data_IF_063414103351
#
_entry.id   IF_063414103351
#
_cell.length_a   1.000
_cell.length_b   1.000
_cell.length_c   1.000
_cell.angle_alpha   90.00
_cell.angle_beta   90.00
_cell.angle_gamma   90.00
#
_symmetry.space_group_name_H-M   'P 1'
#
loop_
_entity.id
_entity.type
_entity.pdbx_description
1 polymer ?
#
# COMPACT_ATOMS: atom_id res chain seq x y z
N UNK A 1 -15.52 -4.25 -8.11
CA UNK A 1 -15.25 -4.14 -6.56
C UNK A 1 -14.37 -5.07 -5.93
N UNK A 2 -13.54 -4.58 -4.90
CA UNK A 2 -12.71 -5.24 -4.11
C UNK A 2 -13.18 -5.63 -2.88
N UNK A 3 -13.09 -6.53 -1.94
CA UNK A 3 -13.49 -7.22 -0.58
C UNK A 3 -12.44 -7.80 0.43
N UNK A 4 -11.81 -7.05 1.15
CA UNK A 4 -11.15 -7.98 2.30
C UNK A 4 -10.71 -8.07 3.41
N UNK A 5 -9.78 -7.88 3.93
CA UNK A 5 -9.53 -8.07 5.45
C UNK A 5 -9.18 -6.66 5.44
N UNK A 6 -9.48 -5.83 7.19
CA UNK A 6 -9.28 -4.83 6.98
C UNK A 6 -7.86 -4.33 7.11
N UNK A 7 -7.52 -2.97 7.33
CA UNK A 7 -5.88 -2.79 8.13
C UNK A 7 -6.56 -2.32 9.79
N UNK A 8 -5.51 -2.95 10.68
CA UNK A 8 -5.75 -2.63 11.96
C UNK A 8 -4.88 -1.43 12.71
N UNK A 9 -5.42 -1.51 13.92
CA UNK A 9 -4.52 0.37 14.46
C UNK A 9 -3.35 0.00 14.91
N UNK A 10 -2.67 -1.28 15.35
CA UNK A 10 -1.56 -1.34 15.38
C UNK A 10 -1.09 -2.31 13.89
N UNK A 11 0.72 -1.92 13.91
CA UNK A 11 1.01 -2.18 12.56
C UNK A 11 0.78 -3.18 12.01
N UNK A 12 0.85 -4.48 13.15
CA UNK A 12 0.73 -6.22 11.83
C UNK A 12 -0.24 -6.55 13.04
N UNK A 13 -0.61 -7.87 12.56
CA UNK A 13 -1.42 -8.93 13.59
C UNK A 13 -1.00 -9.29 14.94
N UNK A 14 0.35 -9.22 14.86
CA UNK A 14 1.20 -10.33 15.41
C UNK A 14 1.52 -8.99 16.96
N UNK A 15 1.36 -8.01 16.46
CA UNK A 15 1.17 -7.09 18.15
C UNK A 15 -0.18 -6.88 18.91
N UNK A 16 -1.03 -7.61 18.45
CA UNK A 16 -2.23 -8.15 19.26
C UNK A 16 -1.87 -9.17 20.03
N UNK A 17 -0.64 -10.10 20.16
CA UNK A 17 -0.29 -11.12 21.27
C UNK A 17 0.23 -10.21 22.50
N UNK A 18 0.34 -8.74 22.43
CA UNK A 18 0.67 -8.31 23.67
C UNK A 18 1.04 -8.70 24.73
N UNK A 19 2.11 -9.41 24.56
CA UNK A 19 3.05 -9.94 25.36
C UNK A 19 4.46 -9.69 24.61
N UNK A 20 5.70 -9.69 25.43
CA UNK A 20 6.84 -9.69 24.93
C UNK A 20 7.31 -8.32 24.40
N UNK A 21 8.27 -8.47 23.44
CA UNK A 21 8.65 -6.98 22.84
C UNK A 21 7.30 -6.10 22.47
N UNK A 22 6.24 -6.63 22.63
CA UNK A 22 4.57 -6.20 22.10
C UNK A 22 4.05 -5.04 23.09
N UNK A 23 4.23 -5.95 24.56
CA UNK A 23 3.41 -5.18 25.55
C UNK A 23 3.57 -4.02 25.71
N UNK A 24 4.13 -3.60 25.78
CA UNK A 24 4.29 -1.81 25.71
C UNK A 24 3.43 -0.78 24.15
N UNK A 25 3.55 -1.29 23.23
CA UNK A 25 3.32 -0.85 22.29
C UNK A 25 1.23 -1.17 22.64
N UNK A 26 0.55 -2.65 22.61
CA UNK A 26 -0.88 -2.76 23.09
C UNK A 26 -0.85 -1.71 24.55
N UNK A 27 -0.07 -1.43 25.28
CA UNK A 27 -0.31 -0.76 26.61
C UNK A 27 -0.57 0.96 26.37
N UNK A 28 0.48 1.39 25.31
CA UNK A 28 0.17 2.95 24.61
C UNK A 28 -0.89 3.32 23.81
N UNK A 29 -1.73 1.83 23.43
CA UNK A 29 -2.46 2.22 22.19
C UNK A 29 -3.81 2.35 22.80
N UNK A 30 -3.96 1.25 24.58
CA UNK A 30 -5.12 1.45 25.07
C UNK A 30 -5.61 2.74 26.01
N UNK A 31 -4.30 3.32 26.39
CA UNK A 31 -4.10 4.26 26.71
C UNK A 31 -3.99 6.03 26.17
N UNK A 32 -3.85 5.53 24.52
CA UNK A 32 -4.18 6.38 23.53
C UNK A 32 -5.61 7.03 23.31
N UNK A 33 -6.37 5.27 23.15
CA UNK A 33 -7.57 5.53 23.11
C UNK A 33 -8.81 5.95 24.55
N UNK A 34 -8.23 6.18 25.55
CA UNK A 34 -8.59 6.82 27.25
C UNK A 34 -8.67 7.97 26.72
N UNK A 35 -7.11 8.18 26.84
CA UNK A 35 -6.86 9.70 26.66
C UNK A 35 -7.66 10.90 25.37
N UNK A 36 -7.82 10.53 24.16
CA UNK A 36 -8.74 10.89 23.37
C UNK A 36 -9.70 11.30 24.15
N UNK A 37 -10.62 10.29 24.45
CA UNK A 37 -12.03 9.94 24.78
C UNK A 37 -12.31 10.67 26.01
N UNK A 38 -11.41 10.70 26.78
CA UNK A 38 -10.94 11.89 27.92
C UNK A 38 -11.21 13.14 27.63
N UNK A 39 -10.23 13.71 26.59
CA UNK A 39 -10.07 14.76 25.63
C UNK A 39 -11.61 15.37 25.17
N UNK A 40 -12.03 14.65 24.80
CA UNK A 40 -13.40 14.21 23.73
C UNK A 40 -14.70 14.78 24.58
N UNK A 41 -14.70 13.95 26.11
CA UNK A 41 -15.85 14.44 27.30
C UNK A 41 -15.32 15.47 27.67
N UNK A 42 -14.52 15.75 28.53
CA UNK A 42 -13.67 17.63 28.80
C UNK A 42 -14.23 18.73 28.13
N UNK A 43 -13.73 18.38 26.68
CA UNK A 43 -14.26 19.41 25.73
C UNK A 43 -15.79 19.62 25.45
N UNK A 44 -16.49 18.84 26.05
CA UNK A 44 -18.12 18.72 25.92
C UNK A 44 -18.67 19.30 27.23
N UNK A 45 -17.91 19.64 28.16
CA UNK A 45 -18.19 19.93 29.40
C UNK A 45 -19.24 18.03 29.97
N UNK A 46 -18.73 17.46 29.28
CA UNK A 46 -19.92 15.97 29.84
C UNK A 46 -19.02 15.55 31.24
N UNK A 47 -19.96 15.21 32.11
CA UNK A 47 -19.58 14.09 33.50
C UNK A 47 -18.91 12.83 32.97
N UNK A 48 -18.06 12.46 32.98
CA UNK A 48 -17.39 11.12 32.48
C UNK A 48 -16.81 10.28 33.96
N UNK A 49 -17.15 8.86 34.29
CA UNK A 49 -16.40 7.75 34.60
C UNK A 49 -15.20 7.05 34.26
N UNK A 50 -13.67 7.49 34.91
CA UNK A 50 -12.46 6.87 34.27
C UNK A 50 -12.61 5.62 34.02
N UNK A 51 -13.26 4.80 35.19
CA UNK A 51 -12.95 3.31 34.64
C UNK A 51 -14.00 2.88 33.70
N UNK A 52 -15.13 3.32 33.37
CA UNK A 52 -16.08 3.49 31.93
C UNK A 52 -15.32 3.44 31.21
N UNK A 53 -14.73 4.32 31.18
CA UNK A 53 -13.97 4.49 30.05
C UNK A 53 -13.34 3.76 29.62
N UNK A 54 -12.12 3.34 30.52
CA UNK A 54 -11.24 2.08 30.33
C UNK A 54 -11.91 1.15 30.39
N UNK A 55 -13.11 0.66 30.65
CA UNK A 55 -13.46 -0.79 30.18
C UNK A 55 -14.63 -0.59 28.79
N UNK A 56 -14.81 0.79 28.06
CA UNK A 56 -14.78 0.42 26.96
C UNK A 56 -13.92 0.07 26.11
N UNK A 57 -12.81 1.11 26.05
CA UNK A 57 -11.52 0.57 25.18
C UNK A 57 -10.94 -0.35 25.63
N UNK A 58 -10.89 -1.50 26.44
CA UNK A 58 -10.38 -2.37 26.52
C UNK A 58 -11.54 -3.30 25.74
N UNK A 59 -12.45 -3.13 26.05
CA UNK A 59 -13.90 -3.81 24.72
C UNK A 59 -13.19 -3.65 23.59
N UNK A 60 -13.11 -2.61 23.02
CA UNK A 60 -12.28 -2.07 22.25
C UNK A 60 -10.95 -2.89 21.09
N UNK A 61 -10.26 -3.19 22.30
CA UNK A 61 -9.43 -3.92 22.29
C UNK A 61 -8.92 -5.24 22.03
N UNK A 62 -9.99 -6.21 22.83
CA UNK A 62 -10.39 -7.16 22.85
C UNK A 62 -11.47 -7.48 21.50
N UNK A 63 -12.42 -6.76 20.89
CA UNK A 63 -12.94 -6.56 19.39
C UNK A 63 -11.88 -6.79 18.08
N UNK A 64 -10.42 -5.59 18.45
CA UNK A 64 -9.92 -5.59 17.24
C UNK A 64 -8.70 -6.92 17.57
N UNK A 65 -8.76 -7.39 18.68
CA UNK A 65 -7.74 -9.11 19.11
C UNK A 65 -8.56 -9.92 18.18
N UNK A 66 -9.51 -9.88 18.55
CA UNK A 66 -10.35 -11.23 17.68
C UNK A 66 -10.21 -10.96 15.94
N UNK A 67 -10.39 -9.49 15.80
CA UNK A 67 -10.09 -9.25 14.32
C UNK A 67 -9.44 -9.59 13.75
N UNK A 68 -7.67 -8.75 14.41
CA UNK A 68 -6.44 -9.42 13.92
C UNK A 68 -6.25 -10.68 13.78
N UNK A 69 -6.56 -11.69 15.01
CA UNK A 69 -6.80 -12.67 14.79
C UNK A 69 -7.23 -14.25 13.46
N UNK A 70 -8.50 -12.93 13.34
CA UNK A 70 -9.34 -13.47 11.96
C UNK A 70 -8.52 -13.03 10.68
N UNK A 71 -7.79 -12.28 10.50
CA UNK A 71 -6.82 -12.03 9.78
C UNK A 71 -5.80 -13.14 9.19
N UNK A 72 -6.10 -13.10 7.76
CA UNK A 72 -4.66 -14.38 7.05
C UNK A 72 -3.73 -13.77 7.12
N UNK A 73 -2.37 -14.36 7.40
CA UNK A 73 -1.21 -13.96 7.61
C UNK A 73 -0.39 -13.46 6.03
N UNK A 74 0.44 -12.50 5.82
CA UNK A 74 1.10 -12.00 4.91
C UNK A 74 1.41 -12.80 4.48
N UNK A 75 1.99 -14.30 4.30
CA UNK A 75 3.06 -15.14 4.43
C UNK A 75 1.58 -16.26 3.43
N UNK A 76 0.73 -16.09 3.98
CA UNK A 76 -0.58 -17.12 3.06
C UNK A 76 -1.47 -16.30 2.32
N UNK A 77 -0.69 -14.96 1.54
CA UNK A 77 -1.83 -13.77 1.12
C UNK A 77 -0.72 -13.73 -0.42
N UNK A 78 0.34 -14.10 -0.60
CA UNK A 78 1.33 -13.63 -1.43
C UNK A 78 1.05 -14.81 -2.96
N UNK A 79 0.39 -15.47 -2.58
CA UNK A 79 0.35 -15.74 -4.15
C UNK A 79 -0.79 -15.10 -4.92
N UNK A 80 -0.85 -13.96 -5.49
CA UNK A 80 -2.38 -13.79 -6.60
C UNK A 80 -3.57 -14.43 -7.04
N UNK A 81 -3.41 -15.48 -8.09
CA UNK A 81 -3.82 -16.68 -8.22
C UNK A 81 -4.88 -17.02 -7.14
N UNK A 82 -4.29 -17.45 -6.22
CA UNK A 82 -5.20 -17.92 -5.03
C UNK A 82 -5.94 -17.17 -4.33
N UNK A 83 -5.28 -15.42 -4.16
CA UNK A 83 -5.95 -14.61 -3.38
C UNK A 83 -6.88 -13.94 -4.46
N UNK A 84 -7.16 -14.30 -6.12
CA UNK A 84 -8.11 -13.79 -6.62
C UNK A 84 -9.48 -14.58 -6.54
N UNK A 85 -10.31 -14.48 -5.98
CA UNK A 85 -11.62 -15.08 -5.90
C UNK A 85 -12.93 -14.20 -6.56
N UNK A 86 -13.09 -14.32 -7.69
CA UNK A 86 -14.46 -13.58 -8.53
C UNK A 86 -15.60 -14.31 -8.44
N UNK A 87 -16.38 -13.33 -7.78
CA UNK A 87 -18.20 -14.11 -8.17
C UNK A 87 -18.87 -12.93 -7.85
N UNK A 88 -20.36 -12.94 -7.69
CA UNK A 88 -21.41 -12.21 -7.77
C UNK A 88 -21.64 -11.67 -6.61
N UNK A 89 -22.34 -10.13 -6.65
CA UNK A 89 -22.73 -9.65 -5.29
C UNK A 89 -23.99 -11.31 -4.70
N UNK A 90 -24.78 -11.66 -5.57
CA UNK A 90 -25.38 -12.91 -5.03
C UNK A 90 -24.78 -14.06 -4.45
N UNK A 91 -23.66 -14.54 -4.97
CA UNK A 91 -22.74 -14.95 -4.60
C UNK A 91 -22.40 -14.82 -2.94
N UNK A 92 -21.85 -14.19 -2.79
CA UNK A 92 -21.14 -13.11 -1.77
C UNK A 92 -22.16 -13.31 -0.58
N UNK A 93 -23.53 -12.89 -1.18
CA UNK A 93 -24.57 -13.04 -0.16
C UNK A 93 -24.59 -14.16 0.32
N UNK A 94 -24.64 -15.32 -0.44
CA UNK A 94 -25.26 -16.42 -0.01
C UNK A 94 -24.33 -17.21 0.91
N UNK A 95 -23.24 -16.90 0.60
CA UNK A 95 -21.61 -17.76 0.50
C UNK A 95 -21.32 -17.17 2.04
N UNK A 96 -21.26 -15.57 1.94
CA UNK A 96 -20.63 -15.14 3.68
C UNK A 96 -21.93 -14.02 4.04
N UNK A 97 -22.63 -15.27 4.90
CA UNK A 97 -23.75 -14.02 5.80
C UNK A 97 -23.29 -13.66 6.95
N UNK A 98 -23.15 -12.94 7.43
CA UNK A 98 -23.06 -11.72 8.37
C UNK A 98 -24.46 -11.35 9.24
N UNK A 99 -24.10 -11.28 11.03
CA UNK A 99 -25.59 -11.25 11.36
C UNK A 99 -24.99 -9.81 12.50
N UNK A 100 -25.23 -8.92 12.21
CA UNK A 100 -24.88 -7.43 13.27
C UNK A 100 -26.22 -6.90 14.51
N UNK A 101 -25.90 -6.96 15.01
CA UNK A 101 -27.20 -6.39 16.10
C UNK A 101 -28.69 -7.10 15.71
N UNK A 102 -28.73 -8.48 15.66
CA UNK A 102 -29.51 -9.67 15.36
C UNK A 102 -29.97 -9.28 13.74
N UNK A 103 -29.60 -8.68 13.13
CA UNK A 103 -29.80 -8.26 11.84
C UNK A 103 -29.05 -8.99 10.98
N UNK A 104 -29.63 -9.69 9.43
CA UNK A 104 -28.65 -10.29 8.46
C UNK A 104 -28.77 -9.12 7.80
N UNK A 105 -26.24 -9.08 7.39
CA UNK A 105 -26.02 -8.08 7.05
C UNK A 105 -26.22 -8.39 5.46
N UNK A 106 -26.79 -7.14 4.59
CA UNK A 106 -26.79 -6.77 3.23
C UNK A 106 -26.06 -6.73 2.69
N UNK A 107 -24.85 -7.52 2.21
CA UNK A 107 -23.84 -6.41 0.81
C UNK A 107 -24.61 -5.64 0.02
N UNK A 108 -26.02 -6.27 -0.68
CA UNK A 108 -25.77 -5.23 -1.93
C UNK A 108 -26.34 -4.07 -1.53
N UNK A 109 -26.67 -3.81 -0.32
CA UNK A 109 -27.48 -2.83 0.52
C UNK A 109 -26.28 -1.57 0.77
N UNK A 110 -25.09 -2.52 1.56
CA UNK A 110 -23.97 -2.01 1.70
C UNK A 110 -23.16 -1.07 0.73
N UNK A 111 -22.83 -2.15 -0.51
CA UNK A 111 -22.01 -1.42 -1.57
C UNK A 111 -22.71 -0.60 -2.34
N UNK A 112 -24.59 -0.90 -2.59
CA UNK A 112 -25.10 0.48 -3.11
C UNK A 112 -25.21 1.55 -2.23
N UNK A 113 -24.54 1.78 -0.66
CA UNK A 113 -24.50 3.16 0.22
C UNK A 113 -23.38 3.43 0.10
N UNK A 114 -22.43 2.99 -0.45
CA UNK A 114 -21.38 3.42 -0.67
C UNK A 114 -21.22 4.03 -1.66
N UNK A 115 -21.45 3.10 -3.12
CA UNK A 115 -21.69 3.76 -4.58
C UNK A 115 -22.74 4.37 -5.12
N UNK A 116 -23.31 5.02 -4.20
CA UNK A 116 -24.63 6.29 -4.62
C UNK A 116 -24.00 7.02 -3.98
N UNK A 117 -22.61 7.40 -3.45
CA UNK A 117 -22.01 8.75 -3.01
C UNK A 117 -21.24 9.12 -4.53
N UNK A 118 -21.21 8.34 -5.29
CA UNK A 118 -20.89 8.78 -7.03
C UNK A 118 -21.76 8.40 -7.77
N UNK A 119 -23.15 8.46 -7.67
CA UNK A 119 -24.40 8.22 -8.49
C UNK A 119 -24.23 7.07 -9.15
N UNK A 120 -23.86 5.55 -8.43
CA UNK A 120 -23.85 4.27 -9.68
C UNK A 120 -24.46 3.37 -8.39
N UNK A 121 -25.36 2.67 -9.54
CA UNK A 121 -25.79 1.46 -8.68
C UNK A 121 -25.24 0.15 -9.30
N UNK A 122 -25.40 -1.09 -8.29
CA UNK A 122 -25.24 -1.76 -8.36
C UNK A 122 -26.36 -2.96 -8.28
N UNK A 123 -26.08 -3.97 -9.32
CA UNK A 123 -27.24 -4.69 -8.92
C UNK A 123 -26.50 -6.17 -8.59
N UNK A 124 -27.43 -7.53 -7.91
CA UNK A 124 -26.72 -8.30 -7.41
C UNK A 124 -25.94 -9.35 -8.58
N UNK A 125 -26.00 -9.23 -9.87
CA UNK A 125 -25.05 -9.91 -11.04
C UNK A 125 -23.79 -9.16 -10.67
N UNK A 126 -23.66 -7.94 -9.80
CA UNK A 126 -22.28 -7.26 -9.95
C UNK A 126 -20.98 -8.35 -9.85
N UNK A 127 -20.04 -8.21 -10.08
CA UNK A 127 -18.79 -8.60 -10.40
C UNK A 127 -17.97 -8.15 -8.68
N UNK A 128 -17.45 -8.50 -8.17
CA UNK A 128 -16.71 -8.88 -6.90
C UNK A 128 -15.09 -9.76 -6.67
N UNK A 129 -14.05 -9.47 -6.51
CA UNK A 129 -12.68 -9.70 -6.07
C UNK A 129 -13.00 -9.76 -4.98
N UNK A 130 -13.07 -10.91 -3.86
CA UNK A 130 -12.96 -11.62 -2.84
C UNK A 130 -11.86 -12.15 -1.92
N UNK A 131 -10.43 -11.32 -1.88
CA UNK A 131 -9.27 -11.22 -1.19
C UNK A 131 -9.00 -12.57 -0.46
N UNK A 132 -9.95 -12.34 0.77
CA UNK A 132 -9.82 -12.98 1.92
C UNK A 132 -11.59 -13.45 2.34
N UNK A 133 -11.78 -14.61 1.59
CA UNK A 133 -12.97 -15.54 1.82
C UNK A 133 -12.96 -15.81 3.45
N UNK A 134 -11.88 -16.69 3.63
CA UNK A 134 -11.77 -17.05 5.27
C UNK A 134 -12.04 -16.22 5.88
N UNK A 135 -11.18 -15.30 6.39
CA UNK A 135 -11.66 -13.86 7.18
C UNK A 135 -13.09 -13.38 7.32
N UNK A 136 -13.76 -13.25 6.56
CA UNK A 136 -15.39 -13.45 6.50
C UNK A 136 -15.97 -14.38 6.52
N UNK A 137 -15.63 -15.39 6.68
CA UNK A 137 -15.96 -16.86 7.16
C UNK A 137 -15.79 -16.93 9.06
N UNK A 138 -14.46 -15.99 9.67
CA UNK A 138 -13.81 -16.12 10.55
C UNK A 138 -15.35 -15.04 11.51
N UNK A 139 -14.88 -13.88 10.61
CA UNK A 139 -15.64 -12.51 11.05
C UNK A 139 -16.98 -12.73 11.66
N UNK A 140 -18.00 -13.68 10.89
CA UNK A 140 -19.03 -13.91 11.36
C UNK A 140 -19.77 -14.38 13.27
N UNK A 141 -18.83 -15.17 13.46
CA UNK A 141 -19.29 -15.75 15.07
C UNK A 141 -18.32 -14.64 15.33
N UNK A 142 -17.58 -13.38 15.44
CA UNK A 142 -17.36 -12.08 15.82
C UNK A 142 -18.29 -11.26 16.06
N UNK A 143 -18.69 -10.32 14.88
CA UNK A 143 -19.65 -9.99 15.02
C UNK A 143 -20.88 -10.57 15.65
N UNK A 144 -21.27 -11.07 15.83
CA UNK A 144 -22.51 -12.09 16.66
C UNK A 144 -22.55 -11.42 18.33
N UNK A 145 -21.21 -11.58 18.96
CA UNK A 145 -20.57 -11.67 20.21
C UNK A 145 -20.77 -10.11 20.38
N UNK A 146 -20.65 -8.96 19.66
CA UNK A 146 -20.46 -7.93 20.24
C UNK A 146 -21.99 -7.20 20.05
N UNK A 147 -22.67 -7.47 20.84
CA UNK A 147 -24.53 -7.27 20.54
C UNK A 147 -24.57 -6.50 21.92
N UNK A 148 -25.21 -4.96 22.48
CA UNK A 148 -25.43 -4.26 20.94
C UNK A 148 -24.38 -3.69 20.35
N UNK A 149 -25.18 -3.24 19.15
CA UNK A 149 -23.81 -2.63 18.38
C UNK A 149 -23.18 -1.06 18.62
N UNK A 150 -23.16 -0.97 19.74
CA UNK A 150 -21.91 0.52 20.31
C UNK A 150 -20.80 -0.02 20.18
N UNK A 151 -20.51 -1.28 20.59
CA UNK A 151 -19.00 -1.85 20.61
C UNK A 151 -18.09 -1.96 19.28
N UNK A 152 -19.11 -1.98 18.40
CA UNK A 152 -18.82 -2.18 17.21
C UNK A 152 -18.34 -0.45 16.24
N UNK A 153 -19.24 0.38 17.01
CA UNK A 153 -19.57 1.67 16.80
C UNK A 153 -18.41 2.66 17.22
N UNK A 154 -17.86 1.99 18.41
CA UNK A 154 -16.49 2.23 19.31
C UNK A 154 -15.31 2.24 18.85
N UNK A 155 -15.21 0.57 18.31
CA UNK A 155 -13.90 0.35 17.42
C UNK A 155 -13.81 1.13 15.86
N UNK A 156 -15.47 1.28 14.80
CA UNK A 156 -15.02 1.76 13.96
C UNK A 156 -14.71 3.83 14.00
N UNK A 157 -15.42 4.08 14.51
CA UNK A 157 -15.01 5.53 15.41
C UNK A 157 -13.51 5.69 16.34
N UNK A 158 -13.19 4.76 16.92
CA UNK A 158 -11.73 4.84 16.97
C UNK A 158 -10.68 4.53 15.78
N UNK A 159 -10.52 4.06 15.22
CA UNK A 159 -9.87 3.58 13.97
C UNK A 159 -9.73 4.61 13.55
N UNK A 160 -10.73 6.00 13.04
CA UNK A 160 -11.04 7.25 11.96
C UNK A 160 -10.48 8.15 13.31
N UNK A 161 -10.66 8.32 14.23
CA UNK A 161 -10.28 9.30 15.45
C UNK A 161 -8.88 9.21 15.50
N UNK A 162 -8.44 8.07 15.27
CA UNK A 162 -6.75 7.88 15.75
C UNK A 162 -6.12 8.85 14.87
N UNK A 163 -6.45 8.66 13.59
CA UNK A 163 -5.78 9.01 12.56
C UNK A 163 -5.94 11.10 12.07
N UNK A 164 -7.08 10.96 12.60
CA UNK A 164 -7.29 12.44 13.06
C UNK A 164 -6.82 13.75 14.02
N UNK A 165 -6.14 12.61 15.24
CA UNK A 165 -5.63 13.41 16.16
C UNK A 165 -4.47 14.78 16.05
N UNK A 166 -3.59 14.17 14.86
CA UNK A 166 -2.70 14.79 14.55
C UNK A 166 -2.69 15.77 13.98
N UNK A 167 -4.00 16.39 13.65
CA UNK A 167 -5.10 17.41 12.65
C UNK A 167 -5.73 18.27 13.46
N UNK A 168 -5.43 18.01 14.57
CA UNK A 168 -6.12 19.21 16.36
C UNK A 168 -5.22 19.67 16.74
N UNK A 169 -5.70 20.07 17.81
CA UNK A 169 -4.45 21.24 18.60
C UNK A 169 -3.97 20.43 19.64
N UNK A 170 -2.86 21.02 20.17
CA UNK A 170 -1.45 20.40 20.46
C UNK A 170 -2.33 19.56 21.66
N UNK A 171 -2.95 19.57 22.65
CA UNK A 171 -3.67 18.59 23.46
C UNK A 171 -4.03 17.25 22.98
N UNK A 172 -4.67 16.87 22.08
CA UNK A 172 -4.90 16.13 20.82
C UNK A 172 -3.55 15.34 20.37
N UNK A 173 -2.76 16.49 19.84
CA UNK A 173 -1.73 15.33 19.16
C UNK A 173 -1.07 14.96 20.49
N UNK A 174 -0.49 15.69 21.44
CA UNK A 174 0.22 14.79 22.68
C UNK A 174 -0.55 13.79 22.89
N UNK A 175 -1.67 13.33 23.16
CA UNK A 175 -2.13 12.07 23.34
C UNK A 175 -1.39 10.97 22.50
N UNK A 176 -1.06 10.89 21.25
CA UNK A 176 -0.36 9.88 20.70
C UNK A 176 1.26 10.15 21.15
N UNK A 177 1.67 10.58 21.60
CA UNK A 177 3.44 10.35 22.01
C UNK A 177 4.09 9.21 22.40
N UNK A 178 2.73 8.66 23.42
CA UNK A 178 3.53 7.19 23.78
C UNK A 178 3.06 6.03 23.06
N UNK A 179 2.43 6.23 22.46
CA UNK A 179 2.12 4.75 21.09
C UNK A 179 2.53 5.13 20.01
N UNK A 180 3.35 6.59 19.23
CA UNK A 180 4.28 7.07 18.68
C UNK A 180 5.37 6.29 19.04
N UNK A 181 6.18 6.36 20.32
CA UNK A 181 7.25 6.21 21.01
C UNK A 181 7.23 4.66 20.57
N UNK A 182 6.20 3.83 21.30
CA UNK A 182 6.29 2.33 21.26
C UNK A 182 6.68 2.11 20.10
N UNK A 183 6.03 2.44 19.16
CA UNK A 183 5.75 1.84 17.73
C UNK A 183 7.26 2.32 16.72
N UNK A 184 7.60 3.31 17.14
CA UNK A 184 8.70 3.90 16.41
C UNK A 184 10.04 4.43 16.79
N UNK A 185 10.05 4.26 18.27
CA UNK A 185 10.60 4.68 19.03
C UNK A 185 11.68 6.57 19.16
N UNK A 186 10.19 7.49 18.49
CA UNK A 186 10.78 8.89 18.21
C UNK A 186 10.03 9.51 19.45
N UNK A 187 10.69 10.08 19.63
CA UNK A 187 10.44 11.14 21.14
C UNK A 187 9.61 12.62 20.76
N UNK A 188 9.93 12.54 19.23
CA UNK A 188 9.31 13.72 19.02
C UNK A 188 8.96 13.88 17.84
N UNK A 189 7.86 14.55 17.30
CA UNK A 189 7.40 14.49 15.65
C UNK A 189 8.46 15.37 14.80
N UNK A 190 8.21 14.96 13.61
CA UNK A 190 8.97 16.01 12.45
C UNK A 190 8.70 17.14 12.82
N UNK A 191 9.59 18.52 12.08
CA UNK A 191 9.21 19.53 12.06
C UNK A 191 7.78 19.82 11.50
N UNK A 192 6.83 20.73 11.67
CA UNK A 192 5.87 21.16 11.11
C UNK A 192 5.59 21.25 9.69
N UNK A 193 6.82 22.26 8.98
CA UNK A 193 6.36 22.25 7.95
C UNK A 193 6.83 21.25 7.30
N UNK A 194 7.94 20.08 7.33
CA UNK A 194 8.43 18.92 6.60
C UNK A 194 6.57 18.42 6.63
N UNK A 195 5.77 18.00 7.67
CA UNK A 195 4.89 16.87 7.70
C UNK A 195 3.56 17.86 6.69
N UNK A 196 3.76 19.53 6.95
CA UNK A 196 3.03 19.81 5.43
C UNK A 196 2.88 19.84 4.42
N UNK A 197 4.70 19.83 4.01
CA UNK A 197 5.20 19.58 2.75
C UNK A 197 5.04 18.33 2.48
N UNK A 198 4.73 17.91 2.75
CA UNK A 198 5.08 15.56 2.38
C UNK A 198 3.05 15.66 2.57
N UNK A 199 2.01 16.25 3.00
CA UNK A 199 0.71 16.35 3.36
C UNK A 199 0.39 16.87 1.27
N UNK A 200 0.80 18.45 1.72
CA UNK A 200 0.41 18.83 0.03
C UNK A 200 0.95 17.47 -0.94
N UNK A 201 2.39 17.25 -0.94
CA UNK A 201 2.37 16.81 -1.96
C UNK A 201 1.98 15.00 -1.87
N UNK A 202 1.47 14.43 -1.64
CA UNK A 202 0.45 13.45 -1.12
C UNK A 202 -1.16 13.17 -1.69
N UNK A 203 -1.45 14.95 -1.68
CA UNK A 203 -2.93 15.18 -2.31
C UNK A 203 -2.63 15.36 -3.34
N UNK A 204 -1.62 16.16 -3.94
CA UNK A 204 -1.58 17.32 -4.82
C UNK A 204 -0.47 16.87 -5.86
N UNK A 205 0.04 15.35 -5.68
CA UNK A 205 1.35 15.22 -6.57
C UNK A 205 2.00 15.54 -7.74
N UNK A 206 0.83 15.94 -8.24
CA UNK A 206 1.06 16.76 -9.67
C UNK A 206 1.44 18.40 -9.55
N UNK A 207 0.99 19.00 -9.18
CA UNK A 207 1.15 20.28 -8.65
C UNK A 207 2.26 20.45 -7.66
N UNK A 208 2.80 19.78 -7.08
CA UNK A 208 3.85 19.78 -5.88
C UNK A 208 5.28 19.04 -7.43
N UNK A 209 5.23 17.71 -7.51
CA UNK A 209 5.35 17.71 -8.95
C UNK A 209 6.13 18.84 -10.13
N UNK A 210 5.35 19.40 -10.38
CA UNK A 210 5.41 20.91 -10.98
C UNK A 210 6.62 21.62 -10.27
N UNK A 211 6.05 21.92 -9.39
CA UNK A 211 6.66 22.82 -8.59
C UNK A 211 8.82 22.46 -8.13
N UNK A 212 8.31 21.07 -7.80
CA UNK A 212 9.81 20.18 -7.62
C UNK A 212 10.83 20.30 -8.82
N UNK A 213 10.06 19.39 -10.13
CA UNK A 213 10.84 19.63 -10.93
C UNK A 213 11.38 20.76 -11.81
N UNK A 214 10.61 21.86 -11.93
CA UNK A 214 11.33 23.35 -12.06
C UNK A 214 12.42 23.94 -11.24
N UNK A 215 12.30 23.02 -9.76
CA UNK A 215 13.33 23.76 -8.74
C UNK A 215 14.84 23.64 -9.14
N UNK A 216 14.56 22.11 -9.40
CA UNK A 216 15.51 21.12 -8.61
C UNK A 216 15.49 19.58 -9.98
N UNK A 217 15.31 18.94 -11.06
CA UNK A 217 15.65 18.62 -11.51
C UNK A 217 15.88 18.62 -13.22
N UNK A 218 17.17 18.58 -13.78
CA UNK A 218 17.68 18.98 -14.89
C UNK A 218 17.34 18.30 -15.91
N UNK A 219 16.53 18.97 -17.04
CA UNK A 219 16.11 17.69 -17.88
C UNK A 219 16.68 17.08 -18.77
N UNK A 220 18.03 17.22 -18.72
CA UNK A 220 19.08 16.14 -19.87
C UNK A 220 19.12 14.92 -18.78
N UNK A 221 19.14 15.22 -17.97
CA UNK A 221 18.68 13.55 -16.85
C UNK A 221 17.83 12.66 -17.57
N UNK A 222 16.70 12.80 -18.50
CA UNK A 222 15.88 12.40 -18.45
C UNK A 222 16.39 11.05 -19.41
N UNK A 223 17.04 11.68 -20.93
CA UNK A 223 17.64 10.72 -21.62
C UNK A 223 18.65 10.01 -21.70
N UNK A 224 19.58 10.42 -20.54
CA UNK A 224 20.98 9.58 -19.85
C UNK A 224 20.04 8.12 -19.42
N UNK A 225 18.88 8.34 -18.05
CA UNK A 225 18.40 7.51 -17.67
C UNK A 225 17.80 6.74 -18.62
N UNK A 226 16.85 7.33 -19.36
CA UNK A 226 16.20 6.31 -20.79
C UNK A 226 17.58 5.10 -21.72
N UNK A 227 18.46 5.70 -21.75
CA UNK A 227 19.45 4.83 -22.28
C UNK A 227 20.11 3.52 -21.36
N UNK A 228 19.65 3.89 -19.97
CA UNK A 228 19.73 2.73 -18.87
C UNK A 228 18.90 2.17 -18.56
N UNK A 229 17.90 2.49 -18.91
CA UNK A 229 16.60 1.57 -19.19
C UNK A 229 16.62 0.95 -19.92
N UNK A 230 16.94 1.14 -21.34
CA UNK A 230 17.11 0.58 -22.53
C UNK A 230 18.19 -0.80 -22.24
N UNK A 231 19.40 -0.53 -22.08
CA UNK A 231 20.79 -1.16 -21.67
C UNK A 231 20.22 -2.11 -20.35
N UNK A 232 20.09 -1.91 -19.33
CA UNK A 232 19.74 -2.64 -18.46
C UNK A 232 18.47 -4.24 -18.86
N UNK A 233 17.39 -3.47 -19.53
CA UNK A 233 16.71 -3.98 -20.52
C UNK A 233 16.66 -5.54 -21.19
N UNK A 234 17.62 -4.85 -22.22
CA UNK A 234 18.51 -5.84 -22.81
C UNK A 234 19.41 -6.78 -22.35
N UNK A 235 20.20 -6.09 -21.35
CA UNK A 235 20.99 -6.88 -20.33
C UNK A 235 19.80 -8.48 -19.92
N UNK A 236 18.63 -8.14 -19.32
CA UNK A 236 17.47 -8.80 -19.01
C UNK A 236 16.99 -10.15 -19.66
N UNK A 237 16.83 -9.21 -20.77
CA UNK A 237 16.22 -10.36 -22.43
C UNK A 237 17.64 -11.51 -22.60
N UNK A 238 18.70 -10.70 -22.73
CA UNK A 238 19.99 -11.75 -23.11
C UNK A 238 20.13 -12.99 -21.98
N UNK A 239 20.17 -12.28 -20.14
CA UNK A 239 20.35 -13.05 -19.73
C UNK A 239 19.00 -14.30 -19.66
N UNK A 240 18.12 -14.36 -20.30
CA UNK A 240 17.45 -15.07 -20.49
C UNK A 240 17.88 -16.56 -21.30
N UNK A 241 18.35 -16.73 -22.38
CA UNK A 241 19.11 -17.24 -22.85
C UNK A 241 20.40 -18.32 -21.99
N UNK A 242 20.66 -17.93 -21.07
CA UNK A 242 21.52 -17.89 -20.05
C UNK A 242 20.89 -18.84 -18.86
N UNK A 243 19.66 -18.98 -18.79
CA UNK A 243 18.56 -19.62 -18.04
C UNK A 243 18.68 -20.81 -17.85
N UNK A 244 18.89 -21.67 -17.20
CA UNK A 244 18.89 -23.44 -17.34
C UNK A 244 17.76 -24.16 -17.16
N UNK A 245 16.81 -22.95 -16.09
CA UNK A 245 15.61 -23.38 -15.42
C UNK A 245 14.49 -23.62 -15.84
N UNK A 246 14.22 -22.83 -17.18
CA UNK A 246 13.35 -22.28 -18.23
C UNK A 246 13.09 -23.23 -19.13
N UNK A 247 12.21 -23.18 -19.67
CA UNK A 247 12.23 -23.64 -21.25
C UNK A 247 11.77 -22.49 -22.06
N UNK A 248 11.90 -22.95 -23.14
CA UNK A 248 12.07 -22.08 -24.26
C UNK A 248 10.90 -21.61 -24.76
N UNK A 249 9.56 -22.04 -24.32
CA UNK A 249 7.94 -21.25 -24.40
C UNK A 249 8.09 -19.94 -23.16
N UNK A 250 8.74 -20.67 -21.75
CA UNK A 250 8.38 -19.92 -20.70
C UNK A 250 9.32 -18.78 -21.00
N UNK A 251 10.60 -18.74 -21.76
CA UNK A 251 11.26 -17.21 -22.39
C UNK A 251 11.00 -16.76 -22.63
N UNK A 252 10.18 -17.05 -24.17
CA UNK A 252 9.80 -16.10 -25.10
C UNK A 252 8.98 -15.57 -24.62
N UNK A 253 7.87 -15.91 -23.76
CA UNK A 253 7.02 -15.40 -22.98
C UNK A 253 7.39 -14.19 -21.61
N UNK A 254 8.63 -14.24 -21.38
CA UNK A 254 8.99 -13.93 -20.40
C UNK A 254 10.20 -12.51 -21.61
N UNK A 255 10.16 -12.65 -22.34
CA UNK A 255 10.92 -11.70 -23.56
C UNK A 255 10.42 -10.80 -23.80
N UNK A 256 8.35 -11.24 -24.68
CA UNK A 256 7.32 -10.42 -24.86
C UNK A 256 7.05 -9.66 -23.46
N UNK A 257 6.77 -9.92 -22.41
CA UNK A 257 6.68 -9.18 -21.18
C UNK A 257 7.68 -8.15 -20.37
N UNK A 258 9.12 -8.30 -21.22
CA UNK A 258 10.25 -7.86 -20.75
C UNK A 258 10.40 -6.61 -21.55
N UNK A 259 9.92 -6.64 -23.14
CA UNK A 259 9.63 -5.82 -24.00
C UNK A 259 8.93 -4.73 -24.27
N UNK A 260 7.55 -5.01 -23.62
CA UNK A 260 6.12 -4.41 -23.10
C UNK A 260 6.35 -3.63 -21.76
N UNK A 261 6.85 -4.15 -21.36
CA UNK A 261 7.31 -3.38 -19.78
C UNK A 261 7.24 -1.23 -20.25
N UNK A 262 6.23 -0.73 -19.86
CA UNK A 262 6.36 1.02 -19.76
C UNK A 262 7.04 1.42 -19.33
N UNK A 263 8.29 2.35 -19.67
CA UNK A 263 9.03 3.28 -18.27
C UNK A 263 8.15 4.87 -18.45
N UNK A 264 8.70 5.09 -17.11
CA UNK A 264 8.16 6.66 -16.77
C UNK A 264 9.14 7.20 -15.68
N UNK A 265 10.05 8.27 -16.84
CA UNK A 265 11.39 9.01 -16.13
C UNK A 265 11.13 10.64 -15.78
N UNK A 266 11.38 10.58 -14.72
CA UNK A 266 11.19 11.48 -13.96
C UNK A 266 9.78 12.40 -13.45
N UNK A 267 9.01 12.72 -14.65
CA UNK A 267 7.81 13.54 -14.87
C UNK A 267 6.77 13.30 -16.17
N UNK A 268 5.41 13.67 -15.89
CA UNK A 268 4.52 13.93 -16.93
C UNK A 268 4.98 14.77 -17.76
N UNK A 269 5.21 15.02 -18.67
CA UNK A 269 5.58 16.47 -19.28
C UNK A 269 4.25 17.35 -19.10
N UNK A 270 3.15 16.71 -19.21
CA UNK A 270 1.80 17.28 -18.97
C UNK A 270 1.85 18.42 -17.99
N UNK A 271 2.29 17.74 -16.82
CA UNK A 271 2.39 19.06 -15.80
C UNK A 271 3.21 19.97 -15.85
N UNK A 272 4.32 19.93 -16.86
CA UNK A 272 4.40 21.30 -16.96
C UNK A 272 4.07 22.48 -18.44
N UNK A 273 3.43 21.65 -19.05
CA UNK A 273 2.95 22.04 -20.55
C UNK A 273 1.31 22.66 -20.60
N UNK A 274 0.71 21.89 -19.92
CA UNK A 274 -1.08 22.14 -19.75
C UNK A 274 -1.36 22.22 -18.82
N UNK A 275 -1.48 23.82 -18.22
CA UNK A 275 -2.14 24.11 -17.07
C UNK A 275 -3.51 24.25 -17.26
N UNK A 276 -3.98 23.78 -17.81
CA UNK A 276 -6.02 23.72 -17.96
C UNK A 276 -5.76 21.93 -17.50
N UNK A 277 -5.47 21.00 -17.68
CA UNK A 277 -5.51 19.64 -17.62
C UNK A 277 -4.64 20.03 -15.58
N UNK A 278 -4.04 20.28 -15.63
CA UNK A 278 -3.46 20.54 -13.90
C UNK A 278 -4.33 20.78 -13.55
N UNK A 279 -4.41 22.56 -13.62
CA UNK A 279 -6.28 23.15 -12.59
C UNK A 279 -7.05 22.41 -12.91
N UNK A 280 -7.77 21.38 -14.09
CA UNK A 280 -8.89 20.50 -14.20
C UNK A 280 -8.87 19.36 -13.19
N UNK A 281 -7.82 18.45 -12.32
CA UNK A 281 -7.38 18.14 -11.94
C UNK A 281 -7.59 18.25 -10.44
N UNK A 282 -7.83 19.21 -9.86
CA UNK A 282 -7.96 20.12 -8.44
C UNK A 282 -8.86 20.53 -8.78
N UNK A 283 -10.14 21.22 -9.68
CA UNK A 283 -11.50 21.70 -9.88
C UNK A 283 -12.10 21.87 -8.61
N UNK A 284 -12.66 20.59 -8.01
CA UNK A 284 -13.24 20.86 -7.22
C UNK A 284 -12.98 20.71 -5.69
N UNK A 285 -11.86 20.95 -5.32
CA UNK A 285 -11.34 21.55 -4.08
C UNK A 285 -11.00 22.97 -4.02
N UNK A 286 -11.47 23.35 -2.67
CA UNK A 286 -11.73 24.86 -2.78
C UNK A 286 -11.11 24.78 -1.32
N UNK A 287 -9.57 25.06 -0.47
CA UNK A 287 -8.99 25.21 0.21
C UNK A 287 -9.16 26.54 1.03
N UNK A 288 -9.38 26.84 3.20
CA UNK A 288 -9.33 27.83 3.47
C UNK A 288 -8.26 28.03 4.33
N UNK A 289 -7.23 28.64 4.14
CA UNK A 289 -5.87 28.90 4.96
C UNK A 289 -6.10 29.01 6.43
N UNK A 290 -7.61 29.11 7.10
CA UNK A 290 -7.44 29.11 8.73
C UNK A 290 -8.71 27.68 8.69
N UNK A 291 -8.86 26.97 8.08
CA UNK A 291 -9.79 25.79 8.25
C UNK A 291 -8.92 23.91 7.89
N UNK A 292 -8.15 24.50 8.15
CA UNK A 292 -6.79 22.93 7.67
C UNK A 292 -7.61 21.47 8.20
N UNK A 293 -8.38 21.67 9.32
CA UNK A 293 -9.25 20.03 9.49
C UNK A 293 -9.99 19.81 8.44
N UNK A 294 -11.16 21.04 7.93
CA UNK A 294 -11.96 20.93 6.89
C UNK A 294 -11.32 21.11 5.53
N UNK A 295 -10.38 21.34 5.57
CA UNK A 295 -9.21 20.86 3.95
C UNK A 295 -8.83 19.60 4.02
N UNK A 296 -8.69 19.09 5.22
CA UNK A 296 -8.39 17.30 5.38
C UNK A 296 -9.66 16.86 4.39
N UNK A 297 -10.43 16.43 5.19
CA UNK A 297 -11.68 15.90 5.52
C UNK A 297 -11.95 16.29 3.55
N UNK A 298 -12.04 17.56 3.09
CA UNK A 298 -12.03 17.85 1.77
C UNK A 298 -11.48 16.90 0.73
N UNK A 299 -10.52 16.52 1.32
CA UNK A 299 -9.20 15.78 0.57
C UNK A 299 -9.50 14.01 0.67
N UNK A 300 -10.15 13.93 1.87
CA UNK A 300 -10.52 12.50 1.81
C UNK A 300 -11.51 12.26 1.11
N UNK A 301 -12.72 13.07 1.38
CA UNK A 301 -13.96 12.65 0.45
C UNK A 301 -13.83 12.62 -1.08
N UNK A 302 -12.85 14.00 -1.70
CA UNK A 302 -12.45 14.13 -3.08
C UNK A 302 -11.59 12.95 -3.47
N UNK A 303 -10.26 12.40 -3.15
CA UNK A 303 -9.87 11.09 -3.10
C UNK A 303 -10.70 9.72 -3.22
N UNK A 304 -11.44 9.98 -2.62
CA UNK A 304 -12.47 8.36 -1.89
C UNK A 304 -13.49 8.52 -3.45
N UNK A 305 -13.95 9.78 -3.36
CA UNK A 305 -15.08 9.88 -4.58
C UNK A 305 -14.24 9.46 -6.39
N UNK A 306 -13.21 10.14 -6.30
CA UNK A 306 -12.23 9.66 -7.48
C UNK A 306 -12.20 8.38 -7.47
N UNK A 307 -11.63 7.72 -6.51
CA UNK A 307 -11.86 6.41 -6.65
C UNK A 307 -12.58 5.69 -6.86
N UNK A 308 -14.37 5.79 -5.82
CA UNK A 308 -15.51 5.22 -6.59
C UNK A 308 -15.41 5.48 -8.38
N UNK A 309 -15.39 6.55 -8.18
CA UNK A 309 -16.27 6.81 -9.59
C UNK A 309 -14.96 5.95 -10.84
N UNK A 310 -13.86 5.72 -10.85
CA UNK A 310 -13.17 5.06 -11.30
C UNK A 310 -13.88 3.21 -12.02
N UNK A 311 -15.18 2.67 -11.22
CA UNK A 311 -15.79 1.66 -11.36
C UNK A 311 -16.31 1.32 -12.63
N UNK A 312 -16.30 2.02 -13.40
CA UNK A 312 -17.05 1.80 -14.78
C UNK A 312 -15.96 2.55 -16.27
N UNK A 313 -15.17 2.90 -15.47
CA UNK A 313 -13.60 3.98 -16.40
C UNK A 313 -13.30 2.87 -16.76
N UNK A 314 -12.72 2.79 -17.34
CA UNK A 314 -11.53 1.80 -18.31
C UNK A 314 -10.22 2.45 -17.52
N UNK A 315 -9.09 1.55 -17.64
CA UNK A 315 -7.88 1.86 -16.47
C UNK A 315 -6.79 2.30 -18.01
N UNK A 316 -6.54 3.79 -17.75
CA UNK A 316 -5.52 4.43 -18.46
C UNK A 316 -4.56 4.06 -18.20
N UNK A 317 -3.80 2.92 -18.74
CA UNK A 317 -2.16 2.76 -18.19
C UNK A 317 -0.72 3.59 -18.72
N UNK A 318 -1.36 4.90 -19.36
CA UNK A 318 -0.32 5.72 -19.31
C UNK A 318 -0.43 6.69 -17.97
N UNK A 319 -1.56 6.75 -17.25
CA UNK A 319 -1.23 7.49 -16.04
C UNK A 319 -0.24 6.95 -15.19
N UNK A 320 0.64 7.54 -14.36
CA UNK A 320 1.61 7.54 -13.54
C UNK A 320 1.06 7.00 -12.30
N UNK A 321 1.97 5.90 -11.95
CA UNK A 321 1.44 5.04 -10.17
C UNK A 321 2.28 6.41 -9.19
N UNK A 322 2.88 7.22 -9.42
CA UNK A 322 3.69 8.24 -8.42
C UNK A 322 3.88 9.48 -8.92
N UNK A 323 3.68 10.84 -8.08
CA UNK A 323 3.99 11.75 -8.70
C UNK A 323 5.67 11.97 -8.52
N UNK A 324 5.73 13.12 -9.30
CA UNK A 324 7.49 13.26 -9.38
C UNK A 324 8.64 13.45 -8.61
N UNK A 325 8.22 14.18 -7.69
CA UNK A 325 8.54 14.23 -6.10
C UNK A 325 8.74 13.59 -4.89
N UNK A 326 9.52 12.34 -5.21
CA UNK A 326 9.16 11.07 -4.63
C UNK A 326 10.66 10.45 -4.74
N UNK A 327 11.44 10.51 -3.34
CA UNK A 327 12.57 9.04 -3.54
C UNK A 327 12.32 7.88 -3.51
N UNK A 328 12.20 7.47 -4.37
CA UNK A 328 11.85 6.26 -4.47
C UNK A 328 11.73 5.81 -6.26
N UNK A 329 11.64 4.51 -6.04
CA UNK A 329 10.89 3.93 -7.29
C UNK A 329 10.47 2.81 -7.10
N UNK A 330 9.56 2.55 -8.70
CA UNK A 330 8.32 1.52 -8.51
C UNK A 330 8.03 0.77 -9.70
N UNK A 331 7.40 -0.55 -9.57
CA UNK A 331 6.81 -1.60 -10.92
C UNK A 331 5.38 -1.60 -9.77
N UNK A 332 4.46 -1.59 -11.41
CA UNK A 332 3.01 -2.36 -11.21
C UNK A 332 2.56 -3.16 -12.15
N UNK A 333 2.34 -4.37 -11.41
CA UNK A 333 2.14 -5.67 -11.87
C UNK A 333 1.04 -5.28 -13.14
N UNK A 334 -0.24 -4.76 -12.91
CA UNK A 334 -1.33 -4.17 -13.74
C UNK A 334 -1.10 -3.65 -14.62
N UNK A 335 -0.28 -2.31 -15.29
CA UNK A 335 0.09 -1.78 -15.93
C UNK A 335 1.23 -2.14 -16.62
N UNK A 336 1.85 -3.16 -15.90
CA UNK A 336 3.23 -3.54 -16.40
C UNK A 336 4.22 -2.56 -16.78
N UNK A 337 4.39 -1.76 -16.40
CA UNK A 337 5.28 -0.18 -16.12
C UNK A 337 5.98 -0.26 -14.48
N UNK A 338 7.23 0.97 -15.19
CA UNK A 338 8.24 1.20 -14.04
C UNK A 338 7.91 2.27 -14.01
N UNK A 339 8.35 3.02 -12.97
CA UNK A 339 8.61 4.37 -12.70
C UNK A 339 9.33 4.90 -11.47
N UNK A 340 10.57 6.03 -12.42
CA UNK A 340 11.62 6.56 -11.81
C UNK A 340 11.46 7.77 -11.77
N UNK A 341 10.70 8.18 -10.47
CA UNK A 341 10.15 9.91 -10.10
C UNK A 341 11.42 10.64 -10.55
N UNK A 342 11.48 12.04 -9.98
CA UNK A 342 12.45 13.20 -10.37
C UNK A 342 13.38 13.43 -9.07
N UNK A 343 12.44 12.33 -8.35
CA UNK A 343 13.75 12.72 -6.58
C UNK A 343 14.13 11.62 -6.67
N UNK A 344 14.22 10.51 -7.31
CA UNK A 344 15.44 9.58 -6.95
C UNK A 344 16.57 9.44 -7.72
N UNK A 345 16.64 10.42 -8.83
CA UNK A 345 17.27 10.43 -10.17
C UNK A 345 18.38 11.79 -9.74
N UNK A 346 19.09 11.29 -8.53
CA UNK A 346 20.21 12.63 -7.91
C UNK A 346 21.08 11.31 -7.07
N UNK A 347 22.18 12.00 -6.42
CA UNK A 347 23.25 11.27 -6.00
C UNK A 347 22.37 10.76 -5.01
N UNK A 348 23.10 10.09 -4.00
CA UNK A 348 23.58 9.16 -5.03
C UNK A 348 23.79 8.23 -6.20
N UNK A 349 22.25 8.30 -5.95
CA UNK A 349 21.72 7.08 -7.30
C UNK A 349 22.29 7.43 -8.31
N UNK A 350 21.99 8.68 -9.09
CA UNK A 350 22.28 9.30 -10.12
C UNK A 350 22.50 10.70 -10.39
N UNK A 351 24.05 10.91 -11.59
CA UNK A 351 24.20 12.58 -11.40
C UNK A 351 24.88 11.81 -13.17
N UNK A 352 24.58 12.71 -14.12
CA UNK A 352 25.07 12.76 -15.75
C UNK A 352 26.78 13.47 -15.46
N UNK A 353 27.25 13.96 -14.47
CA UNK A 353 28.54 14.48 -14.27
C UNK A 353 29.27 13.25 -13.30
N UNK A 354 28.69 11.95 -13.50
CA UNK A 354 29.11 11.20 -11.72
C UNK A 354 30.00 9.60 -12.51
N UNK A 355 31.17 9.48 -12.19
CA UNK A 355 31.48 8.02 -13.14
C UNK A 355 30.18 7.06 -13.60
N UNK A 356 30.32 6.18 -14.36
CA UNK A 356 29.09 5.42 -14.85
C UNK A 356 29.12 4.31 -14.05
N UNK A 357 30.15 3.33 -13.63
CA UNK A 357 29.76 2.99 -12.36
C UNK A 357 29.39 2.93 -10.85
N UNK A 358 29.39 4.30 -10.88
CA UNK A 358 28.23 5.18 -9.53
C UNK A 358 27.06 5.12 -10.36
N UNK A 359 26.78 5.29 -11.73
CA UNK A 359 25.44 5.37 -11.74
C UNK A 359 24.47 3.79 -12.17
N UNK A 360 25.62 3.19 -12.64
CA UNK A 360 24.70 1.78 -12.85
C UNK A 360 24.62 0.92 -11.18
N UNK A 361 25.94 1.15 -10.48
CA UNK A 361 25.33 0.70 -9.18
C UNK A 361 24.58 1.17 -8.23
N UNK A 362 24.09 2.40 -8.88
CA UNK A 362 23.17 3.36 -7.99
C UNK A 362 22.08 3.40 -8.63
N UNK A 363 21.12 3.98 -9.88
CA UNK A 363 20.48 3.84 -10.37
C UNK A 363 20.41 2.75 -11.30
N UNK A 364 21.55 2.68 -11.91
CA UNK A 364 21.34 1.05 -12.85
C UNK A 364 20.39 -0.15 -11.91
N UNK A 365 21.54 -0.72 -10.91
CA UNK A 365 21.01 -1.29 -9.68
C UNK A 365 19.18 -1.54 -9.46
N UNK A 366 19.00 0.06 -9.25
CA UNK A 366 17.35 -0.07 -8.89
C UNK A 366 16.25 0.21 -10.18
N UNK A 367 17.06 0.55 -11.66
CA UNK A 367 16.35 -0.17 -12.71
C UNK A 367 16.00 -1.82 -12.71
N UNK A 368 17.14 -2.42 -12.43
CA UNK A 368 17.54 -3.86 -12.92
C UNK A 368 16.55 -4.32 -11.75
N UNK A 369 15.66 -3.99 -10.61
CA UNK A 369 15.53 -4.08 -9.40
C UNK A 369 13.64 -3.93 -9.75
N UNK A 370 13.51 -3.16 -10.45
CA UNK A 370 12.38 -2.91 -10.87
C UNK A 370 11.83 -3.46 -12.00
N UNK A 371 12.53 -3.68 -12.76
CA UNK A 371 12.61 -4.81 -14.41
C UNK A 371 12.14 -6.24 -13.29
N UNK A 372 13.18 -6.33 -12.47
CA UNK A 372 12.59 -7.76 -11.90
C UNK A 372 11.40 -8.15 -11.48
N UNK A 373 11.21 -7.27 -10.38
CA UNK A 373 9.37 -7.01 -9.91
C UNK A 373 8.21 -7.83 -11.08
N UNK A 374 8.98 -7.52 -11.97
CA UNK A 374 8.19 -8.05 -13.15
C UNK A 374 7.69 -9.64 -13.17
N UNK A 375 9.02 -9.63 -12.78
CA UNK A 375 9.61 -11.57 -12.39
C UNK A 375 9.70 -12.33 -11.21
N UNK A 376 9.46 -11.39 -9.93
CA UNK A 376 9.03 -12.23 -9.09
C UNK A 376 8.41 -13.22 -8.77
N UNK A 377 8.14 -13.31 -7.60
CA UNK A 377 6.70 -14.44 -7.43
C UNK A 377 5.46 -13.50 -7.57
N UNK A 378 5.28 -12.29 -7.15
CA UNK A 378 3.57 -11.63 -7.50
C UNK A 378 3.79 -11.37 -8.84
N UNK A 379 4.80 -10.55 -9.44
CA UNK A 379 4.92 -9.96 -10.54
C UNK A 379 4.92 -10.78 -11.67
N UNK A 380 5.55 -12.24 -11.56
CA UNK A 380 5.71 -12.70 -12.75
C UNK A 380 4.02 -13.96 -13.18
N UNK A 381 3.24 -13.25 -11.94
CA UNK A 381 1.22 -14.29 -12.44
C UNK A 381 1.03 -13.30 -13.51
N UNK A 382 1.71 -11.98 -13.72
CA UNK A 382 0.94 -11.26 -14.51
C UNK A 382 1.77 -11.08 -16.01
N UNK A 383 0.48 -10.95 -16.91
CA UNK A 383 1.18 -11.42 -18.60
C UNK A 383 2.07 -9.74 -18.95
N UNK A 384 1.97 -9.25 -20.19
CA UNK A 384 2.51 -8.42 -20.65
C UNK A 384 1.79 -7.33 -21.01
N UNK A 385 0.14 -7.23 -20.46
CA UNK A 385 -1.00 -6.54 -20.36
C UNK A 385 -1.35 -6.01 -19.44
N UNK A 386 -0.99 -7.28 -18.72
CA UNK A 386 -0.84 -6.67 -16.51
C UNK A 386 -1.96 -7.40 -16.53
N UNK A 387 -2.50 -8.29 -17.24
CA UNK A 387 -3.42 -9.61 -16.98
C UNK A 387 -3.59 -10.09 -15.60
N UNK A 388 -3.65 -11.07 -14.70
CA UNK A 388 -3.56 -11.90 -14.20
C UNK A 388 -3.94 -13.27 -14.55
N UNK A 389 -3.09 -14.24 -15.57
CA UNK A 389 -3.25 -15.09 -16.15
C UNK A 389 -1.68 -15.88 -16.36
N UNK A 390 -2.00 -17.43 -15.95
CA UNK A 390 -0.46 -17.67 -15.77
C UNK A 390 -0.36 -18.04 -17.08
N UNK A 391 1.07 -17.94 -17.77
CA UNK A 391 1.80 -17.83 -19.04
C UNK A 391 3.16 -19.21 -18.89
N UNK A 392 3.34 -19.32 -17.83
CA UNK A 392 4.33 -20.32 -17.54
C UNK A 392 4.24 -21.69 -17.98
N UNK A 393 4.94 -22.87 -17.92
CA UNK A 393 4.89 -23.90 -17.90
C UNK A 393 4.85 -24.49 -16.77
N UNK A 394 4.70 -25.79 -16.47
CA UNK A 394 4.36 -26.11 -14.96
C UNK A 394 5.74 -26.81 -13.88
N UNK A 395 7.02 -26.76 -15.23
CA UNK A 395 8.32 -27.39 -14.72
C UNK A 395 8.70 -26.13 -14.76
N UNK A 396 8.67 -25.11 -16.11
CA UNK A 396 9.29 -23.70 -15.45
C UNK A 396 8.62 -23.08 -13.84
N UNK A 397 7.35 -23.03 -13.74
CA UNK A 397 7.27 -22.49 -12.67
C UNK A 397 7.15 -23.66 -11.15
N UNK A 398 7.83 -24.62 -11.49
CA UNK A 398 8.42 -25.33 -10.69
C UNK A 398 10.01 -25.36 -9.94
N UNK A 399 10.34 -25.29 -11.37
CA UNK A 399 12.14 -24.72 -10.89
C UNK A 399 12.07 -23.04 -10.46
N UNK A 400 10.88 -22.15 -10.66
CA UNK A 400 11.14 -21.32 -10.30
C UNK A 400 11.08 -21.06 -8.46
N UNK A 401 9.89 -21.95 -8.04
CA UNK A 401 9.85 -22.06 -6.95
C UNK A 401 11.29 -22.55 -6.44
N UNK A 402 11.75 -23.76 -7.00
CA UNK A 402 12.44 -24.67 -6.17
C UNK A 402 14.26 -23.38 -6.22
N UNK A 403 14.34 -22.52 -7.02
CA UNK A 403 15.18 -21.47 -6.49
C UNK A 403 14.91 -20.31 -5.80
N UNK A 404 13.91 -19.80 -6.18
CA UNK A 404 13.55 -18.72 -4.96
C UNK A 404 13.57 -19.39 -3.49
N UNK A 405 12.92 -20.67 -3.04
CA UNK A 405 13.01 -21.01 -1.73
C UNK A 405 14.49 -21.43 -1.19
N UNK A 406 15.74 -21.25 -2.18
CA UNK A 406 16.68 -20.79 -1.73
C UNK A 406 16.87 -19.52 -1.65
N UNK A 407 16.40 -18.10 -1.62
CA UNK A 407 16.48 -17.00 -0.79
C UNK A 407 15.55 -17.06 0.21
N UNK A 408 14.68 -17.90 0.06
CA UNK A 408 13.49 -18.19 1.38
C UNK A 408 14.48 -18.45 2.80
N UNK A 409 15.29 -19.39 2.04
CA UNK A 409 16.09 -19.95 3.55
C UNK A 409 17.36 -19.25 3.65
N UNK A 410 17.55 -18.21 2.72
CA UNK A 410 18.66 -17.90 3.16
C UNK A 410 18.49 -16.35 3.78
N UNK A 411 17.54 -15.63 3.19
CA UNK A 411 17.13 -14.52 4.51
C UNK A 411 16.41 -14.47 5.73
N UNK A 412 15.80 -15.80 5.54
CA UNK A 412 15.12 -16.83 6.83
C UNK A 412 15.89 -16.94 8.23
N UNK A 413 17.38 -17.14 7.76
CA UNK A 413 18.45 -17.18 8.43
C UNK A 413 19.21 -16.16 9.04
N UNK A 414 18.86 -14.77 8.71
CA UNK A 414 19.42 -13.72 9.39
C UNK A 414 18.35 -13.49 10.39
N UNK A 415 19.76 -13.21 11.58
CA UNK A 415 19.06 -12.75 13.04
C UNK A 415 19.47 -11.09 12.81
N UNK A 416 18.41 -10.50 12.76
CA UNK A 416 18.22 -9.39 13.43
C UNK A 416 18.56 -8.07 14.52
N UNK A 417 19.51 -7.97 15.24
CA UNK A 417 19.72 -7.21 16.46
C UNK A 417 18.73 -6.27 17.22
N UNK A 418 18.45 -5.30 16.16
CA UNK A 418 18.01 -4.22 16.42
C UNK A 418 15.74 -4.70 16.77
N UNK A 419 16.09 -6.24 16.11
CA UNK A 419 14.21 -6.54 16.61
C UNK A 419 14.80 -7.10 17.28
N UNK A 420 15.91 -7.76 18.75
CA UNK A 420 16.06 -8.21 19.61
C UNK A 420 16.41 -9.75 18.82
N UNK A 421 17.41 -9.62 18.31
CA UNK A 421 17.66 -11.47 17.41
C UNK A 421 16.39 -11.82 16.54
N UNK A 422 15.53 -11.69 16.54
CA UNK A 422 14.32 -12.15 15.44
C UNK A 422 15.21 -12.56 14.29
N UNK A 423 14.34 -13.54 13.41
CA UNK A 423 14.98 -13.42 12.23
C UNK A 423 13.75 -12.95 11.22
N UNK A 424 14.23 -12.34 10.39
CA UNK A 424 13.59 -12.00 9.19
C UNK A 424 12.70 -12.89 8.40
N UNK A 425 11.37 -12.76 8.12
CA UNK A 425 10.92 -12.92 7.07
C UNK A 425 10.89 -13.33 5.85
N UNK A 426 11.71 -14.57 5.60
CA UNK A 426 12.13 -14.72 4.10
C UNK A 426 10.92 -15.04 3.20
N UNK A 427 9.94 -15.45 3.44
CA UNK A 427 8.88 -15.43 2.71
C UNK A 427 8.49 -14.58 2.27
N UNK A 428 7.47 -13.07 3.06
CA UNK A 428 7.23 -12.07 2.98
C UNK A 428 8.59 -10.69 2.37
N UNK A 429 9.37 -11.21 2.66
CA UNK A 429 10.51 -10.31 1.78
C UNK A 429 10.89 -10.76 0.43
N UNK A 430 10.84 -12.19 0.39
CA UNK A 430 11.39 -12.36 -1.40
C UNK A 430 11.31 -11.71 -2.19
N UNK A 431 10.00 -11.71 -2.33
CA UNK A 431 9.88 -10.24 -3.76
C UNK A 431 10.85 -9.40 -4.06
N UNK A 432 11.04 -8.43 -2.67
CA UNK A 432 12.25 -7.72 -2.99
C UNK A 432 13.85 -8.47 -2.91
N UNK A 433 13.96 -9.10 -2.49
CA UNK A 433 15.51 -9.91 -2.16
C UNK A 433 15.57 -10.60 -3.79
N UNK A 434 14.55 -11.09 -4.49
CA UNK A 434 14.44 -11.72 -5.85
C UNK A 434 15.45 -10.13 -6.45
N UNK A 435 14.40 -9.32 -6.43
CA UNK A 435 14.42 -8.32 -7.14
C UNK A 435 15.84 -7.52 -7.04
N UNK A 436 16.37 -7.35 -5.58
CA UNK A 436 17.57 -6.88 -5.52
C UNK A 436 18.34 -7.57 -5.96
N UNK A 437 18.83 -9.21 -6.15
CA UNK A 437 19.62 -10.28 -6.66
C UNK A 437 19.50 -9.98 -8.02
N UNK A 438 18.56 -9.87 -8.50
CA UNK A 438 18.46 -10.10 -10.19
C UNK A 438 19.10 -8.62 -10.87
N UNK A 439 18.32 -7.60 -9.86
CA UNK A 439 18.67 -6.02 -10.38
C UNK A 439 20.65 -5.75 -10.13
N UNK A 440 21.09 -6.28 -8.55
CA UNK A 440 22.39 -6.05 -8.87
C UNK A 440 23.00 -6.93 -10.09
N UNK A 441 22.78 -7.96 -10.64
CA UNK A 441 23.33 -8.65 -11.72
C UNK A 441 23.10 -8.17 -13.07
N UNK A 442 22.21 -7.65 -12.98
CA UNK A 442 21.54 -7.17 -14.07
C UNK A 442 22.61 -5.56 -14.78
N UNK A 443 22.56 -5.09 -13.10
CA UNK A 443 23.17 -3.43 -13.61
C UNK A 443 24.86 -4.00 -13.85
N UNK A 444 25.18 -4.70 -13.66
CA UNK A 444 27.14 -5.03 -13.01
C UNK A 444 26.93 -5.75 -14.85
N UNK A 445 26.49 -6.35 -15.32
CA UNK A 445 26.64 -7.14 -16.55
C UNK A 445 26.38 -5.65 -17.80
#
# INVERSE_FOLDING_TARGET
VQIDQPGLGLPSRDYYECTGAYKEACSAYLEFMISVAKLILQERNSSFIESEISEQMRRVMELEKEIANATTKSEDRNDPLLLYNKMTLAQLQKNFSLEINHKAFNWSQFINAIMSSVQITVDSSEHVVVYDPEYLTRLKPILSKYTPSRDLQNYLSWRFVMDLVNSLSRAYKDTRNAFRKALYGTTSEAAVWRRCANYVNGNMESAVGRLYVQQAFPGDSKHVVKEMIADIRDVFIKTLDELTWMDAETKQKAEQKAKAIRERIGYPDEILSDDNKLNSEYQELNYKEEEYFENIIQNLVFTQKKRLKKLREKVDKEEWISGAAVVNAFYSASRNQIVFPAGILQPPFFSASQPKSLNYGGIGMVIGHEITHGFDDNGRNFNENGDLVDWWTEESAGNFKDLSQCMVDQYGNFSWDLAGGQHLSGINTLGENIADNGGVRQAYK
#
